data_IF_957169368450
#
_entry.id   IF_957169368450
#
_cell.length_a   1.000
_cell.length_b   1.000
_cell.length_c   1.000
_cell.angle_alpha   90.00
_cell.angle_beta   90.00
_cell.angle_gamma   90.00
#
_symmetry.space_group_name_H-M   'P 1'
#
loop_
_entity.id
_entity.type
_entity.pdbx_description
1 polymer ?
#
# COMPACT_ATOMS: atom_id res chain seq x y z
N UNK A 1 -11.29 -0.55 -3.33
CA UNK A 1 -9.71 -0.21 -3.24
C UNK A 1 -10.00 0.58 -2.15
N UNK A 2 -10.22 2.46 -2.87
CA UNK A 2 -10.05 3.21 -1.88
C UNK A 2 -10.98 3.04 -0.65
N UNK A 3 -12.40 3.05 -0.61
CA UNK A 3 -13.35 3.03 0.41
C UNK A 3 -12.58 1.79 1.61
N UNK A 4 -12.29 0.63 0.79
CA UNK A 4 -11.90 -0.29 2.24
C UNK A 4 -10.90 -0.14 2.15
N UNK A 5 -9.90 0.34 2.69
CA UNK A 5 -8.38 0.49 2.74
C UNK A 5 -8.94 2.34 3.45
N UNK A 6 -9.80 2.80 3.11
CA UNK A 6 -9.88 4.42 3.88
C UNK A 6 -8.92 5.45 3.41
N UNK A 7 -8.77 5.24 2.04
CA UNK A 7 -7.72 6.14 1.46
C UNK A 7 -9.05 6.49 0.17
N UNK A 8 -8.15 7.62 -0.57
CA UNK A 8 -9.39 8.35 -1.40
C UNK A 8 -8.63 7.39 -3.22
N UNK A 9 -9.39 7.51 -4.01
CA UNK A 9 -9.01 6.54 -5.59
C UNK A 9 -7.74 7.31 -5.71
N UNK A 10 -7.73 8.67 -5.67
CA UNK A 10 -6.40 9.50 -6.40
C UNK A 10 -5.37 9.16 -5.34
N UNK A 11 -4.84 8.35 -3.91
CA UNK A 11 -4.01 7.50 -3.40
C UNK A 11 -3.94 6.61 -3.88
N UNK A 12 -4.50 5.34 -4.26
CA UNK A 12 -4.61 4.17 -5.09
C UNK A 12 -4.25 4.42 -6.05
N UNK A 13 -4.46 5.60 -7.25
CA UNK A 13 -3.79 5.71 -8.34
C UNK A 13 -2.36 6.20 -7.84
N UNK A 14 -1.74 6.89 -7.16
CA UNK A 14 -0.51 7.29 -7.04
C UNK A 14 0.23 6.26 -6.33
N UNK A 15 -0.07 5.23 -5.83
CA UNK A 15 0.31 3.83 -5.16
C UNK A 15 0.70 3.04 -6.52
N UNK A 16 -0.44 2.76 -7.17
CA UNK A 16 -0.64 2.34 -8.61
C UNK A 16 0.71 2.39 -9.86
N UNK A 17 1.27 3.69 -9.36
CA UNK A 17 1.68 4.72 -10.88
C UNK A 17 3.31 5.08 -9.77
N UNK A 18 3.75 3.71 -8.73
CA UNK A 18 5.31 3.84 -7.79
C UNK A 18 5.15 5.20 -7.58
N UNK A 19 4.32 6.42 -7.36
CA UNK A 19 4.72 7.88 -7.05
C UNK A 19 4.41 8.40 -5.67
N UNK A 20 4.03 6.74 -4.92
CA UNK A 20 3.64 7.47 -3.23
C UNK A 20 4.16 5.75 -2.58
N UNK A 21 4.97 5.85 -1.56
CA UNK A 21 5.01 4.66 -0.87
C UNK A 21 4.19 4.73 -0.22
N UNK A 22 3.05 3.92 0.52
CA UNK A 22 1.97 3.99 1.53
C UNK A 22 2.62 3.84 2.38
N UNK A 23 1.68 4.74 3.46
CA UNK A 23 2.34 4.62 4.88
C UNK A 23 2.17 3.08 5.52
N UNK A 24 2.86 3.26 6.76
CA UNK A 24 2.66 2.10 7.55
C UNK A 24 1.18 1.39 7.88
N UNK A 25 0.28 2.32 7.99
CA UNK A 25 -1.21 1.80 8.26
C UNK A 25 -1.86 1.60 7.06
N UNK A 26 -1.82 2.01 5.93
CA UNK A 26 -2.28 1.78 4.82
C UNK A 26 -1.89 0.33 4.24
N UNK A 27 -0.45 0.08 4.27
CA UNK A 27 -0.07 -1.15 3.87
C UNK A 27 -0.45 -2.62 4.77
N UNK A 28 -0.80 -2.02 6.15
CA UNK A 28 -1.51 -2.90 7.50
C UNK A 28 -2.52 -3.56 6.67
N UNK A 29 -3.59 -2.28 6.02
CA UNK A 29 -4.66 -2.53 5.68
C UNK A 29 -4.80 -2.96 4.49
N UNK A 30 -3.93 -2.39 3.42
CA UNK A 30 -4.05 -3.61 2.00
C UNK A 30 -3.36 -4.96 2.71
N UNK A 31 -2.56 -5.27 3.19
CA UNK A 31 -2.38 -6.71 3.98
C UNK A 31 -3.59 -7.44 4.13
N UNK A 32 -3.79 -7.11 5.26
CA UNK A 32 -5.33 -7.39 5.39
C UNK A 32 -6.19 -7.42 4.85
N UNK A 33 -6.76 -6.07 3.69
CA UNK A 33 -7.72 -6.97 2.91
C UNK A 33 -7.24 -7.63 1.26
N UNK A 34 -6.27 -8.26 1.58
CA UNK A 34 -5.55 -9.04 0.08
C UNK A 34 -4.79 -10.47 0.68
N UNK A 35 -5.40 -10.72 2.39
CA UNK A 35 -5.04 -11.56 2.99
C UNK A 35 -3.48 -12.26 2.81
N UNK A 36 -2.67 -11.42 2.46
CA UNK A 36 -1.45 -11.60 2.13
C UNK A 36 -0.41 -10.81 3.48
N UNK A 37 1.01 -11.51 3.39
CA UNK A 37 1.76 -10.47 5.07
C UNK A 37 2.46 -9.31 3.98
N UNK A 38 2.63 -8.43 4.92
CA UNK A 38 2.99 -7.17 4.02
C UNK A 38 4.60 -7.22 3.72
N UNK A 39 5.16 -8.40 4.14
CA UNK A 39 6.43 -8.66 3.65
C UNK A 39 6.45 -9.21 2.13
N UNK A 40 5.51 -9.46 1.96
CA UNK A 40 5.15 -10.16 0.28
C UNK A 40 4.75 -9.20 -0.63
N UNK A 41 3.97 -8.04 0.13
CA UNK A 41 3.22 -7.08 -0.33
C UNK A 41 4.39 -5.45 -0.73
N UNK A 42 5.24 -5.48 0.18
CA UNK A 42 5.92 -4.42 -0.10
C UNK A 42 7.63 -4.90 -0.01
N UNK A 43 8.50 -4.48 -0.19
CA UNK A 43 10.07 -4.73 -0.53
C UNK A 43 10.74 -3.79 0.09
N UNK A 44 11.02 -3.34 1.23
CA UNK A 44 12.18 -2.30 2.13
C UNK A 44 13.41 -2.35 0.84
N UNK A 45 13.60 -1.98 -0.19
CA UNK A 45 14.42 -1.71 -0.83
C UNK A 45 15.52 -0.60 -0.21
N UNK A 46 16.23 -0.90 0.41
CA UNK A 46 17.53 -0.29 1.31
C UNK A 46 17.97 0.64 0.06
N UNK A 47 18.02 1.85 0.09
CA UNK A 47 18.21 2.98 -1.19
C UNK A 47 19.41 3.10 -0.48
N UNK A 48 20.47 2.64 -1.26
CA UNK A 48 22.00 3.06 -0.89
C UNK A 48 22.01 4.70 -0.92
#
# INVERSE_FOLDING_TARGET
MGEIIGVSRQTINAIEKEKFDPSLPTAFKMSKLFEIPIEEFFFFERSK
#
